data_IF_649320229020
#
_entry.id   IF_649320229020
#
_cell.length_a   1.000
_cell.length_b   1.000
_cell.length_c   1.000
_cell.angle_alpha   90.00
_cell.angle_beta   90.00
_cell.angle_gamma   90.00
#
_symmetry.space_group_name_H-M   'P 1'
#
loop_
_entity.id
_entity.type
_entity.pdbx_description
1 polymer ?
#
# COMPACT_ATOMS: atom_id res chain seq x y z
N UNK A 1 4.89 -7.00 -3.99
CA UNK A 1 5.82 -5.86 -4.29
C UNK A 1 6.37 -5.14 -4.30
N UNK A 2 7.72 -4.61 -3.42
CA UNK A 2 7.82 -2.41 -3.64
C UNK A 2 9.23 -2.82 -3.77
N UNK A 3 9.90 -1.64 -4.54
CA UNK A 3 11.23 -1.54 -4.53
C UNK A 3 11.87 -2.29 -4.91
N UNK A 4 11.77 -3.25 -5.94
CA UNK A 4 12.26 -4.52 -6.75
C UNK A 4 12.47 -3.79 -8.07
N UNK A 5 13.79 -3.90 -8.76
CA UNK A 5 14.21 -3.45 -10.43
C UNK A 5 13.47 -4.05 -11.04
N UNK A 6 12.92 -5.17 -11.24
CA UNK A 6 12.22 -5.67 -12.04
C UNK A 6 12.04 -7.31 -11.87
N UNK A 7 11.29 -8.23 -12.74
CA UNK A 7 11.23 -9.53 -12.23
C UNK A 7 12.51 -9.96 -12.69
N UNK A 8 13.40 -10.02 -12.72
CA UNK A 8 14.87 -11.09 -12.80
C UNK A 8 15.28 -10.70 -11.48
N UNK A 9 15.27 -9.87 -10.95
CA UNK A 9 15.58 -9.53 -9.65
C UNK A 9 14.98 -10.42 -8.70
N UNK A 10 13.52 -10.21 -8.52
CA UNK A 10 12.30 -10.93 -7.90
C UNK A 10 12.82 -12.37 -8.68
N UNK A 11 13.10 -13.07 -9.44
CA UNK A 11 13.14 -14.59 -9.65
C UNK A 11 14.86 -15.14 -8.81
N UNK A 12 15.86 -14.30 -9.24
CA UNK A 12 16.59 -14.50 -7.91
C UNK A 12 16.30 -14.76 -7.03
N UNK A 13 15.10 -13.78 -5.91
CA UNK A 13 15.15 -13.75 -4.73
C UNK A 13 14.08 -15.16 -4.41
N UNK A 14 13.20 -15.19 -5.08
CA UNK A 14 11.68 -15.72 -4.92
C UNK A 14 11.91 -17.42 -5.66
N UNK A 15 12.79 -17.60 -6.97
CA UNK A 15 12.93 -18.68 -7.39
C UNK A 15 11.96 -18.41 -8.69
N UNK A 16 11.46 -19.46 -9.52
CA UNK A 16 10.86 -19.76 -10.94
C UNK A 16 9.36 -20.06 -10.42
N UNK A 17 9.17 -20.47 -9.00
CA UNK A 17 7.71 -20.90 -8.41
C UNK A 17 6.48 -19.60 -8.75
N UNK A 18 6.76 -18.97 -9.18
CA UNK A 18 5.95 -17.67 -9.10
C UNK A 18 6.03 -16.77 -10.44
N UNK A 19 4.88 -16.24 -11.50
CA UNK A 19 4.61 -15.74 -12.36
C UNK A 19 4.62 -14.30 -11.61
N UNK A 20 5.35 -13.26 -12.38
CA UNK A 20 5.74 -11.96 -12.13
C UNK A 20 5.29 -10.83 -12.91
N UNK A 21 4.64 -10.27 -12.18
CA UNK A 21 4.16 -8.75 -12.81
C UNK A 21 4.52 -7.30 -12.26
N UNK A 22 5.50 -7.00 -13.45
CA UNK A 22 6.06 -5.30 -12.58
C UNK A 22 5.35 -4.57 -13.61
N UNK A 23 5.29 -3.04 -13.04
CA UNK A 23 5.12 -2.32 -13.93
C UNK A 23 6.51 -1.45 -14.79
N UNK A 24 6.57 -1.25 -15.84
CA UNK A 24 6.98 -0.94 -16.69
C UNK A 24 8.00 0.20 -16.90
N UNK A 25 7.36 1.52 -15.41
CA UNK A 25 8.10 2.54 -15.27
C UNK A 25 9.54 2.78 -15.43
N UNK A 26 10.15 3.03 -16.21
CA UNK A 26 11.30 3.49 -16.33
C UNK A 26 12.19 4.25 -14.74
N UNK A 27 12.07 3.19 -13.72
CA UNK A 27 12.56 3.74 -12.48
C UNK A 27 13.03 2.15 -11.84
N UNK A 28 14.01 2.66 -10.88
CA UNK A 28 14.68 1.45 -10.05
C UNK A 28 13.46 0.55 -8.95
N UNK A 29 12.75 0.99 -8.38
CA UNK A 29 11.44 1.19 -7.80
C UNK A 29 10.48 1.00 -7.90
N UNK A 30 10.28 -0.42 -8.76
CA UNK A 30 8.82 -0.51 -9.22
C UNK A 30 8.00 -1.04 -8.24
N UNK A 31 6.69 -1.62 -8.34
CA UNK A 31 5.45 -1.88 -7.69
C UNK A 31 5.27 -3.22 -8.50
N UNK A 32 5.05 -4.58 -7.88
CA UNK A 32 4.77 -5.71 -8.44
C UNK A 32 4.30 -6.62 -7.58
N UNK A 33 3.84 -7.77 -8.66
CA UNK A 33 2.64 -8.57 -7.85
C UNK A 33 3.76 -10.35 -8.51
N UNK A 34 4.10 -10.88 -7.27
CA UNK A 34 4.40 -12.41 -7.86
C UNK A 34 3.04 -13.61 -7.06
N UNK A 35 2.75 -14.15 -8.43
CA UNK A 35 1.43 -15.16 -8.26
C UNK A 35 2.41 -17.01 -8.07
N UNK A 36 2.00 -17.17 -7.93
CA UNK A 36 2.96 -18.75 -6.98
C UNK A 36 1.65 -19.78 -8.40
N UNK A 37 2.67 -19.84 -9.22
CA UNK A 37 2.30 -20.82 -10.25
C UNK A 37 1.28 -22.16 -10.09
N UNK A 38 1.81 -23.06 -8.55
CA UNK A 38 1.40 -24.01 -8.26
C UNK A 38 -0.68 -23.74 -7.52
N UNK A 39 -0.66 -22.76 -7.42
CA UNK A 39 -1.87 -22.06 -7.30
C UNK A 39 -2.95 -22.16 -8.28
N UNK A 40 -2.75 -22.20 -9.93
CA UNK A 40 -3.26 -22.38 -10.67
C UNK A 40 -4.45 -21.02 -10.68
N UNK A 41 -3.59 -19.87 -10.57
CA UNK A 41 -5.05 -18.63 -11.27
C UNK A 41 -4.63 -18.51 -12.22
N UNK A 42 -5.69 -17.62 -13.46
CA UNK A 42 -5.29 -17.21 -14.48
C UNK A 42 -5.02 -15.70 -14.04
N UNK A 43 -3.66 -14.88 -14.65
CA UNK A 43 -3.74 -13.28 -13.85
C UNK A 43 -3.97 -12.72 -15.06
N UNK A 44 -4.57 -11.54 -14.94
CA UNK A 44 -4.61 -10.33 -15.44
C UNK A 44 -4.26 -9.19 -15.25
N UNK A 45 -3.14 -8.40 -15.44
CA UNK A 45 -2.39 -7.23 -14.95
C UNK A 45 -2.13 -6.53 -15.43
N UNK A 46 -2.31 -5.22 -15.21
CA UNK A 46 -2.32 -4.05 -15.70
C UNK A 46 -1.93 -2.88 -15.01
N UNK A 47 -0.73 -1.92 -15.70
CA UNK A 47 -0.48 -0.66 -14.66
C UNK A 47 -1.69 0.08 -14.58
N UNK A 48 -1.90 0.52 -13.32
CA UNK A 48 -2.43 1.76 -12.96
C UNK A 48 -1.95 3.09 -12.98
N UNK A 49 -2.04 3.60 -14.19
CA UNK A 49 -0.81 4.54 -14.28
C UNK A 49 -1.47 6.08 -13.70
N UNK A 50 -2.66 6.24 -13.56
CA UNK A 50 -3.75 7.44 -12.15
C UNK A 50 -2.89 7.52 -11.16
N UNK A 51 -1.92 6.52 -10.77
CA UNK A 51 -1.18 7.18 -9.33
C UNK A 51 -0.28 7.72 -9.90
N UNK A 52 0.18 7.81 -10.99
CA UNK A 52 1.80 8.52 -10.98
C UNK A 52 1.53 10.46 -11.57
N UNK A 53 1.09 10.80 -9.98
CA UNK A 53 1.14 12.04 -10.07
C UNK A 53 2.25 12.79 -9.78
N UNK A 54 2.93 13.72 -10.71
CA UNK A 54 4.19 14.23 -10.62
C UNK A 54 5.08 13.34 -10.50
N UNK A 55 5.21 12.50 -11.11
CA UNK A 55 6.70 11.61 -11.39
C UNK A 55 6.72 10.61 -10.51
N UNK A 56 5.63 9.91 -9.98
CA UNK A 56 5.59 8.77 -8.80
C UNK A 56 5.26 7.46 -9.36
N UNK A 57 5.30 6.68 -8.51
CA UNK A 57 4.76 5.27 -8.89
C UNK A 57 3.54 4.57 -9.76
N UNK A 58 3.43 3.65 -10.55
CA UNK A 58 1.99 2.97 -11.24
C UNK A 58 1.63 2.50 -10.07
N UNK A 59 0.97 2.06 -9.88
CA UNK A 59 0.27 0.53 -9.32
C UNK A 59 -0.05 -0.61 -10.37
N UNK A 60 -0.24 -1.88 -9.57
CA UNK A 60 -0.28 -2.93 -10.32
C UNK A 60 -1.92 -3.30 -10.01
N UNK A 61 -2.61 -3.11 -11.06
CA UNK A 61 -4.32 -3.87 -10.88
C UNK A 61 -4.08 -5.02 -11.64
N UNK A 62 -3.93 -6.36 -10.42
CA UNK A 62 -4.17 -7.38 -10.68
C UNK A 62 -5.71 -8.05 -10.72
N UNK A 63 -6.34 -8.99 -11.63
CA UNK A 63 -7.17 -9.87 -11.34
C UNK A 63 -6.79 -11.55 -11.14
N UNK A 64 -7.08 -12.18 -10.31
CA UNK A 64 -7.05 -13.46 -10.46
C UNK A 64 -8.23 -14.28 -10.32
N UNK A 65 -8.53 -15.19 -11.59
CA UNK A 65 -9.51 -15.48 -11.67
C UNK A 65 -9.04 -17.13 -11.58
N UNK A 66 -9.85 -18.40 -10.93
CA UNK A 66 -9.76 -19.75 -10.63
C UNK A 66 -11.20 -20.34 -10.82
N UNK A 67 -11.47 -21.17 -11.93
CA UNK A 67 -12.72 -21.63 -12.35
C UNK A 67 -14.03 -20.35 -12.33
N UNK A 68 -14.87 -19.66 -11.36
CA UNK A 68 -15.75 -18.64 -11.55
C UNK A 68 -15.67 -17.72 -10.19
N UNK A 69 -14.48 -18.25 -9.56
CA UNK A 69 -13.83 -17.16 -8.66
C UNK A 69 -13.14 -16.03 -9.22
N UNK A 70 -13.16 -14.99 -8.66
CA UNK A 70 -12.66 -13.62 -9.19
C UNK A 70 -12.20 -13.06 -7.44
N UNK A 71 -10.65 -12.57 -7.47
CA UNK A 71 -10.04 -11.62 -6.38
C UNK A 71 -9.60 -10.78 -7.24
N UNK A 72 -9.81 -9.68 -7.12
CA UNK A 72 -8.86 -7.75 -7.39
C UNK A 72 -7.95 -8.06 -6.64
N UNK A 73 -6.94 -6.92 -6.64
CA UNK A 73 -6.28 -6.37 -5.94
C UNK A 73 -5.20 -5.44 -6.51
N UNK A 74 -5.02 -4.24 -5.85
CA UNK A 74 -4.14 -2.86 -6.43
C UNK A 74 -2.89 -3.16 -5.56
N UNK A 75 -1.85 -3.29 -5.90
CA UNK A 75 -0.78 -3.16 -5.39
C UNK A 75 -0.35 -1.67 -5.66
N UNK A 76 0.02 -0.85 -4.61
CA UNK A 76 0.59 0.39 -4.08
C UNK A 76 1.82 0.69 -3.73
N UNK A 77 3.04 1.68 -3.91
CA UNK A 77 4.02 2.38 -3.34
C UNK A 77 3.53 3.92 -3.36
N UNK A 78 2.89 4.38 -2.68
CA UNK A 78 2.84 5.97 -2.81
C UNK A 78 3.60 6.47 -2.51
N UNK A 79 3.60 7.87 -2.40
CA UNK A 79 4.80 9.04 -2.26
C UNK A 79 5.31 9.33 -0.58
N UNK A 80 6.54 8.71 -0.27
CA UNK A 80 7.25 8.61 0.91
C UNK A 80 7.00 10.34 1.53
N UNK A 81 7.47 10.75 2.74
CA UNK A 81 8.15 11.20 3.44
C UNK A 81 6.58 12.48 4.11
N UNK A 82 5.35 12.04 3.89
CA UNK A 82 3.83 12.45 4.81
C UNK A 82 3.43 11.60 5.16
N UNK A 83 4.02 11.41 6.30
CA UNK A 83 3.55 9.69 7.25
C UNK A 83 2.55 9.97 7.53
N UNK A 84 2.14 11.32 8.38
CA UNK A 84 0.96 11.88 8.71
C UNK A 84 0.95 13.13 9.18
N UNK A 85 1.15 13.65 8.43
CA UNK A 85 0.59 15.34 8.17
C UNK A 85 -0.65 15.53 7.49
N UNK A 86 -1.51 17.10 7.60
CA UNK A 86 -2.91 17.15 7.38
C UNK A 86 -2.87 16.99 5.55
N UNK A 87 -3.32 16.53 4.39
CA UNK A 87 -2.99 16.29 3.05
C UNK A 87 -4.25 17.51 2.42
N UNK A 88 -4.76 18.24 3.01
CA UNK A 88 -5.58 19.11 2.52
C UNK A 88 -4.92 20.49 2.15
N UNK A 89 -5.37 21.20 1.22
CA UNK A 89 -4.28 22.02 0.49
C UNK A 89 -4.06 23.22 1.36
N UNK A 90 -4.90 23.74 2.68
CA UNK A 90 -4.51 24.47 3.10
C UNK A 90 -3.61 24.32 4.27
N UNK A 91 -3.21 23.29 4.64
CA UNK A 91 -2.28 22.52 5.70
C UNK A 91 -0.94 22.28 5.09
N UNK A 92 -0.80 21.52 3.79
CA UNK A 92 0.07 21.89 3.34
C UNK A 92 0.92 22.73 2.36
N UNK A 93 -0.28 23.64 2.03
CA UNK A 93 0.17 25.24 1.71
C UNK A 93 1.24 26.29 2.83
N UNK A 94 0.24 26.25 3.98
CA UNK A 94 0.64 26.30 5.38
C UNK A 94 2.29 26.42 5.87
N UNK A 95 2.80 24.98 4.89
CA UNK A 95 4.25 24.13 5.16
C UNK A 95 5.44 25.30 4.74
N UNK A 96 4.52 26.07 3.96
CA UNK A 96 5.57 27.50 2.85
C UNK A 96 7.02 28.03 3.51
N UNK A 97 6.54 28.65 4.69
CA UNK A 97 7.54 29.19 5.46
C UNK A 97 8.53 29.16 6.02
N UNK A 98 8.75 27.53 5.85
CA UNK A 98 8.86 26.70 7.09
C UNK A 98 10.94 26.04 6.34
N UNK A 99 11.86 25.53 7.40
CA UNK A 99 13.00 25.04 6.55
C UNK A 99 12.78 24.55 5.75
N UNK A 100 14.49 24.07 5.12
CA UNK A 100 14.43 23.21 3.72
C UNK A 100 13.69 22.14 4.40
N UNK A 101 13.83 21.33 5.63
CA UNK A 101 13.15 20.04 5.51
C UNK A 101 11.52 20.51 5.43
N UNK A 102 10.73 21.29 6.13
CA UNK A 102 9.57 21.02 5.96
C UNK A 102 9.06 21.63 3.98
N UNK A 103 10.05 22.79 3.56
CA UNK A 103 9.75 22.15 2.26
C UNK A 103 9.87 20.72 1.51
N UNK A 104 10.53 20.05 2.05
CA UNK A 104 10.64 18.73 1.23
C UNK A 104 9.49 18.17 1.99
N UNK A 105 8.59 18.06 2.98
CA UNK A 105 7.67 17.41 3.67
C UNK A 105 6.82 17.95 2.66
N UNK A 106 6.68 19.01 2.52
CA UNK A 106 5.24 19.68 1.89
C UNK A 106 5.25 19.59 0.67
N UNK A 107 6.52 19.44 -0.46
CA UNK A 107 6.35 18.81 -1.60
C UNK A 107 6.00 17.04 -1.59
N UNK A 108 6.57 16.34 -0.35
CA UNK A 108 5.80 15.17 -0.39
C UNK A 108 4.65 14.86 -0.16
N UNK A 109 3.70 15.83 1.19
CA UNK A 109 2.52 15.66 1.38
C UNK A 109 1.28 16.37 -0.23
N UNK A 110 1.72 17.12 -0.59
CA UNK A 110 1.38 17.81 -2.04
C UNK A 110 1.61 16.46 -3.00
N UNK A 111 2.28 15.82 -3.40
CA UNK A 111 2.07 14.92 -4.30
C UNK A 111 1.39 13.73 -3.48
N UNK A 112 1.40 13.40 -2.12
CA UNK A 112 0.74 12.39 -1.63
C UNK A 112 -0.45 12.68 -1.82
N UNK A 113 -1.11 13.83 -1.34
CA UNK A 113 -2.64 14.83 -1.41
C UNK A 113 -2.87 14.20 -3.08
N UNK A 114 -2.46 14.39 -4.13
CA UNK A 114 -2.49 13.91 -5.79
C UNK A 114 -2.93 12.85 -6.11
N UNK A 115 -2.36 12.06 -4.81
CA UNK A 115 -2.70 10.16 -5.17
C UNK A 115 -3.96 9.84 -4.79
N UNK A 116 -4.98 10.74 -3.72
CA UNK A 116 -5.73 10.08 -3.36
C UNK A 116 -7.16 10.15 -4.22
N UNK A 117 -7.07 11.01 -4.77
CA UNK A 117 -8.13 10.69 -5.74
C UNK A 117 -8.31 9.78 -6.94
N UNK A 118 -7.30 9.60 -7.43
CA UNK A 118 -7.29 8.19 -8.36
C UNK A 118 -7.05 7.33 -7.40
N UNK A 119 -6.84 7.05 -6.71
CA UNK A 119 -6.66 5.35 -5.49
C UNK A 119 -8.42 5.44 -5.05
N UNK A 120 -9.13 6.53 -4.59
CA UNK A 120 -10.17 6.73 -4.49
C UNK A 120 -11.17 5.88 -5.50
N UNK A 121 -11.02 6.87 -6.44
CA UNK A 121 -11.40 6.71 -8.07
C UNK A 121 -11.19 5.14 -8.40
N UNK A 122 -10.50 4.30 -8.40
CA UNK A 122 -10.46 3.02 -8.61
C UNK A 122 -11.03 2.38 -7.43
N UNK A 123 -10.84 2.45 -5.82
CA UNK A 123 -11.51 1.69 -5.17
C UNK A 123 -13.38 2.33 -5.41
N UNK A 124 -13.97 3.21 -5.58
CA UNK A 124 -15.10 3.45 -5.92
C UNK A 124 -15.39 2.46 -6.78
N UNK A 125 -14.72 2.44 -8.21
CA UNK A 125 -15.19 1.91 -9.09
C UNK A 125 -15.05 0.39 -8.95
N UNK A 126 -14.15 -0.50 -8.10
CA UNK A 126 -14.33 -1.44 -7.92
C UNK A 126 -15.88 -1.88 -6.37
N UNK A 127 -15.73 -1.14 -6.36
CA UNK A 127 -16.64 -1.18 -4.82
C UNK A 127 -18.01 -1.49 -5.59
N UNK A 128 -18.20 -0.70 -6.91
CA UNK A 128 -19.34 -1.38 -7.65
C UNK A 128 -19.75 -2.73 -8.34
N UNK A 129 -18.24 -3.65 -8.32
CA UNK A 129 -18.22 -4.32 -8.80
C UNK A 129 -18.60 -5.53 -7.84
N UNK A 130 -19.09 -6.58 -8.26
CA UNK A 130 -19.46 -8.06 -7.38
C UNK A 130 -18.18 -8.67 -7.06
N UNK A 131 -17.11 -8.70 -7.62
CA UNK A 131 -15.73 -9.00 -7.24
C UNK A 131 -14.72 -8.72 -6.14
N UNK A 132 -14.55 -9.52 -4.97
CA UNK A 132 -13.93 -8.64 -3.82
C UNK A 132 -12.36 -8.28 -4.22
N UNK A 133 -12.07 -7.09 -3.69
CA UNK A 133 -10.66 -6.62 -3.82
C UNK A 133 -10.17 -6.57 -2.74
N UNK A 134 -8.62 -5.95 -2.81
CA UNK A 134 -7.70 -5.59 -1.79
C UNK A 134 -6.90 -4.42 -2.29
N UNK A 135 -6.38 -3.47 -1.47
CA UNK A 135 -5.20 -2.58 -2.19
C UNK A 135 -4.24 -2.44 -1.05
N UNK A 136 -3.36 -3.04 -1.56
CA UNK A 136 -1.39 -3.63 -1.01
C UNK A 136 -0.70 -2.98 -1.09
N UNK A 137 0.36 -2.62 -0.13
CA UNK A 137 1.32 -2.35 -0.19
C UNK A 137 2.02 -1.09 0.67
N UNK A 138 2.88 -0.53 0.17
CA UNK A 138 3.30 0.73 0.92
C UNK A 138 2.80 2.15 0.75
N UNK A 139 1.65 2.83 1.95
CA UNK A 139 1.45 3.36 1.55
C UNK A 139 1.26 4.68 2.21
N UNK A 140 2.94 4.61 2.91
CA UNK A 140 3.37 5.63 3.13
C UNK A 140 2.64 6.62 3.98
N UNK A 141 1.91 6.29 4.94
CA UNK A 141 1.04 6.83 5.53
C UNK A 141 0.41 5.72 6.80
N UNK A 142 0.45 6.51 8.04
CA UNK A 142 -0.08 5.94 9.22
C UNK A 142 -1.35 6.20 9.47
N UNK A 143 -2.40 4.99 9.45
CA UNK A 143 -3.90 4.90 9.71
C UNK A 143 -4.57 5.45 10.81
N UNK A 144 -3.72 4.73 11.68
CA UNK A 144 -3.42 5.01 12.94
C UNK A 144 -3.47 6.52 13.54
N UNK A 145 -2.75 7.19 12.73
CA UNK A 145 -2.19 8.72 13.07
C UNK A 145 -3.70 9.62 12.30
N UNK A 146 -4.05 9.04 11.19
CA UNK A 146 -5.27 10.05 10.46
C UNK A 146 -6.82 9.30 11.29
N UNK A 147 -6.64 8.32 12.13
CA UNK A 147 -7.73 8.07 12.98
C UNK A 147 -7.50 8.90 14.58
N UNK A 148 -6.19 8.75 14.95
CA UNK A 148 -5.80 9.33 16.06
C UNK A 148 -6.22 11.25 16.06
N UNK A 149 -5.66 11.67 15.09
CA UNK A 149 -6.14 13.02 14.90
C UNK A 149 -7.31 13.40 14.36
N UNK A 150 -8.70 12.51 13.89
CA UNK A 150 -9.55 12.63 13.09
C UNK A 150 -9.50 13.59 11.95
N UNK A 151 -8.34 13.23 11.41
CA UNK A 151 -8.64 14.06 10.29
C UNK A 151 -9.99 14.20 9.39
N UNK A 152 -10.25 15.28 8.39
CA UNK A 152 -11.39 15.18 7.45
C UNK A 152 -10.73 14.21 6.19
N UNK A 153 -12.07 13.69 5.51
CA UNK A 153 -11.60 12.94 4.08
C UNK A 153 -10.47 13.89 3.06
N UNK A 154 -10.50 15.20 3.70
CA UNK A 154 -9.58 15.66 2.30
C UNK A 154 -8.07 15.97 3.31
N UNK A 155 -8.18 15.36 4.56
CA UNK A 155 -6.74 15.92 5.28
C UNK A 155 -6.05 14.71 5.48
N UNK A 156 -6.65 13.16 5.55
CA UNK A 156 -6.34 11.55 6.13
C UNK A 156 -6.49 11.28 4.86
N UNK A 157 -5.60 10.19 4.31
CA UNK A 157 -5.86 9.40 3.14
C UNK A 157 -6.56 8.13 4.07
N UNK A 158 -6.79 7.96 4.92
CA UNK A 158 -7.92 6.14 5.72
C UNK A 158 -8.95 7.17 5.66
N UNK A 159 -9.21 8.45 5.76
CA UNK A 159 -10.44 8.82 6.04
C UNK A 159 -11.36 8.97 4.16
N UNK A 160 -10.29 9.18 3.25
CA UNK A 160 -10.61 9.71 2.00
C UNK A 160 -11.34 8.18 1.58
N UNK A 161 -10.22 7.02 1.86
CA UNK A 161 -10.92 5.90 1.38
C UNK A 161 -11.39 4.97 2.24
N UNK A 162 -12.26 5.77 3.31
CA UNK A 162 -13.17 4.79 3.99
C UNK A 162 -14.06 5.84 4.19
N UNK A 163 -14.94 6.81 2.76
CA UNK A 163 -15.48 7.81 2.89
C UNK A 163 -16.74 7.49 3.13
N UNK A 164 -17.06 6.62 2.50
CA UNK A 164 -18.63 6.33 1.68
C UNK A 164 -19.32 4.93 2.54
N UNK A 165 -20.91 5.04 3.11
CA UNK A 165 -21.02 4.31 3.68
C UNK A 165 -21.30 2.68 3.33
N UNK A 166 -21.12 2.45 1.61
CA UNK A 166 -21.30 1.49 1.27
C UNK A 166 -19.75 0.55 1.71
N UNK A 167 -18.52 1.45 1.76
CA UNK A 167 -17.26 0.83 1.16
C UNK A 167 -16.62 0.05 2.93
N UNK A 168 -16.88 0.86 3.85
CA UNK A 168 -16.38 0.37 4.80
C UNK A 168 -15.09 -0.52 4.89
N UNK A 169 -13.75 0.19 4.23
CA UNK A 169 -13.00 -0.78 3.96
C UNK A 169 -12.34 -0.94 5.51
N UNK A 170 -11.36 -1.75 5.65
CA UNK A 170 -10.74 -2.23 6.75
C UNK A 170 -9.53 -2.93 6.49
N UNK A 171 -8.93 -2.59 8.02
CA UNK A 171 -7.17 -3.10 7.19
C UNK A 171 -6.72 -3.54 8.93
N UNK A 172 -6.37 -4.92 9.15
CA UNK A 172 -5.79 -5.44 9.97
C UNK A 172 -4.67 -4.72 10.64
N UNK A 173 -3.92 -4.04 10.19
CA UNK A 173 -3.31 -2.54 10.86
C UNK A 173 -3.12 -1.44 11.19
N UNK A 174 -4.68 -0.86 10.93
CA UNK A 174 -5.34 -0.22 11.73
C UNK A 174 -5.77 -0.73 13.76
N UNK A 175 -5.20 0.66 14.68
CA UNK A 175 -4.99 0.03 15.83
C UNK A 175 -3.96 -1.33 16.56
N UNK A 176 -3.16 -1.67 15.58
CA UNK A 176 -2.14 -2.31 15.94
C UNK A 176 -0.84 -1.21 15.76
N UNK A 177 0.28 -1.86 16.69
CA UNK A 177 1.44 -1.40 16.87
C UNK A 177 2.56 -2.55 16.01
N UNK A 178 3.32 -1.97 14.79
CA UNK A 178 4.36 -2.14 14.45
C UNK A 178 5.54 -2.91 15.14
N UNK A 179 5.69 -4.28 15.19
CA UNK A 179 7.18 -4.55 15.44
C UNK A 179 8.38 -4.80 15.27
N UNK A 180 8.26 -4.30 13.26
CA UNK A 180 9.32 -3.85 12.76
C UNK A 180 10.58 -3.07 13.84
N UNK A 181 11.52 -3.98 13.34
CA UNK A 181 13.06 -3.77 14.51
C UNK A 181 12.48 -3.55 15.72
N UNK A 182 11.91 -4.47 16.24
CA UNK A 182 11.89 -4.14 17.93
C UNK A 182 10.99 -3.17 18.04
N UNK A 183 10.20 -3.00 17.36
CA UNK A 183 9.56 -1.53 17.68
C UNK A 183 9.77 -0.65 17.51
N UNK A 184 10.82 0.11 16.85
CA UNK A 184 11.50 1.07 16.58
C UNK A 184 10.41 1.99 15.71
N UNK A 185 9.71 1.69 14.62
CA UNK A 185 9.22 1.91 13.94
C UNK A 185 7.43 1.37 14.40
N UNK A 186 6.56 2.61 15.31
CA UNK A 186 5.56 1.74 15.53
C UNK A 186 4.46 1.72 15.19
N UNK A 187 4.19 2.58 13.80
CA UNK A 187 3.07 2.57 13.20
C UNK A 187 3.09 1.97 11.83
N UNK A 188 2.40 1.24 11.72
CA UNK A 188 2.32 0.51 10.44
C UNK A 188 2.34 1.77 9.00
N UNK A 189 3.11 1.60 8.01
CA UNK A 189 2.84 2.55 6.80
C UNK A 189 2.49 1.35 5.39
N UNK A 190 2.56 0.02 5.59
CA UNK A 190 2.38 -0.81 5.26
C UNK A 190 1.18 -1.64 5.43
N UNK A 191 0.51 -1.83 4.30
CA UNK A 191 -0.96 -1.96 4.68
C UNK A 191 -1.48 -2.94 3.69
N UNK A 192 -2.58 -3.97 3.97
CA UNK A 192 -3.79 -4.70 3.18
C UNK A 192 -4.80 -4.01 3.62
N UNK A 193 -5.97 -3.12 3.15
CA UNK A 193 -7.25 -2.49 2.87
C UNK A 193 -8.09 -3.82 2.23
N UNK A 194 -9.07 -4.16 2.71
CA UNK A 194 -10.24 -4.76 2.20
C UNK A 194 -11.46 -4.16 2.06
N UNK A 195 -11.97 -4.49 1.17
CA UNK A 195 -13.31 -4.04 0.75
C UNK A 195 -14.40 -4.90 1.88
N UNK A 196 -15.00 -4.66 2.00
CA UNK A 196 -16.39 -5.54 2.96
C UNK A 196 -16.56 -6.96 1.81
N UNK A 197 -16.57 -7.27 1.35
CA UNK A 197 -16.59 -8.55 0.44
C UNK A 197 -15.12 -9.59 0.80
N UNK A 198 -13.96 -8.71 0.25
CA UNK A 198 -13.11 -9.53 0.69
C UNK A 198 -12.54 -9.64 2.14
N UNK A 199 -12.80 -8.85 2.77
CA UNK A 199 -13.32 -9.28 4.16
C UNK A 199 -13.92 -10.08 4.86
N UNK A 200 -14.66 -10.64 4.43
CA UNK A 200 -15.33 -12.04 4.45
C UNK A 200 -14.97 -13.49 4.42
N UNK A 201 -13.71 -12.88 3.07
CA UNK A 201 -12.58 -14.33 3.39
C UNK A 201 -11.19 -14.03 4.18
N UNK A 202 -11.75 -13.31 5.19
CA UNK A 202 -10.21 -13.03 6.04
C UNK A 202 -10.32 -14.29 7.20
N UNK A 203 -8.92 -14.70 7.43
CA UNK A 203 -9.26 -15.78 8.30
C UNK A 203 -8.64 -14.83 9.53
N UNK A 204 -9.24 -14.61 10.43
CA UNK A 204 -9.29 -14.16 12.07
C UNK A 204 -8.12 -14.86 12.42
N UNK A 205 -7.11 -13.55 13.04
CA UNK A 205 -6.33 -14.09 13.55
C UNK A 205 -5.04 -14.60 12.44
N UNK A 206 -5.30 -14.50 11.37
CA UNK A 206 -3.68 -14.83 10.20
C UNK A 206 -2.91 -13.93 10.19
N UNK A 207 -3.05 -12.46 10.16
CA UNK A 207 -2.27 -11.65 10.39
C UNK A 207 -1.11 -11.60 10.81
N UNK A 208 -0.01 -11.54 10.07
CA UNK A 208 1.58 -12.04 10.73
C UNK A 208 2.10 -10.46 10.24
N UNK A 209 2.89 -10.20 10.45
CA UNK A 209 3.87 -9.23 10.07
C UNK A 209 5.43 -9.91 10.64
N UNK A 210 6.50 -10.61 9.71
CA UNK A 210 7.55 -10.92 9.70
C UNK A 210 8.39 -10.19 10.08
N UNK A 211 9.02 -9.95 11.27
CA UNK A 211 10.07 -9.60 11.66
C UNK A 211 11.38 -9.68 11.76
N UNK A 212 12.34 -8.62 11.56
CA UNK A 212 13.72 -9.24 11.32
C UNK A 212 14.59 -9.31 13.22
N UNK A 213 15.25 -10.13 13.49
CA UNK A 213 15.62 -10.35 14.82
C UNK A 213 16.89 -9.21 14.73
N UNK A 214 16.69 -8.71 16.18
CA UNK A 214 17.97 -7.53 16.71
C UNK A 214 16.85 -5.75 16.61
N UNK A 215 17.72 -5.20 16.88
CA UNK A 215 17.37 -3.77 17.13
C UNK A 215 18.00 -2.97 15.85
N UNK A 216 17.25 -1.86 15.56
CA UNK A 216 17.14 -1.18 14.62
C UNK A 216 18.80 -0.47 14.52
N UNK A 217 19.52 -0.72 13.33
CA UNK A 217 20.89 0.50 13.57
C UNK A 217 21.19 0.90 12.35
N UNK A 218 21.54 1.89 11.96
CA UNK A 218 21.81 2.49 10.45
C UNK A 218 23.03 1.57 9.87
N UNK A 219 22.64 0.90 10.37
CA UNK A 219 24.06 -0.36 9.30
C UNK A 219 23.22 -1.51 8.80
N UNK A 220 22.46 -1.80 9.74
CA UNK A 220 21.60 -3.00 9.28
C UNK A 220 20.16 -2.81 8.19
N UNK A 221 19.59 -1.65 8.67
CA UNK A 221 18.82 -0.72 7.46
C UNK A 221 19.15 -0.46 6.00
N UNK A 222 20.76 -0.72 5.79
CA UNK A 222 21.27 -0.33 4.82
C UNK A 222 21.60 -1.64 4.00
N UNK A 223 21.78 -2.78 5.15
CA UNK A 223 21.74 -4.43 4.34
C UNK A 223 20.89 -4.91 4.23
N UNK A 224 19.72 -4.76 5.04
CA UNK A 224 18.33 -5.19 5.26
C UNK A 224 17.40 -4.07 4.54
N UNK A 225 15.96 -4.32 4.70
CA UNK A 225 14.46 -3.87 4.20
C UNK A 225 14.72 -3.06 5.45
N UNK A 226 14.28 -1.98 5.61
CA UNK A 226 13.59 -1.32 6.71
C UNK A 226 12.25 -1.05 7.01
N UNK A 227 11.42 -2.44 5.77
CA UNK A 227 10.03 -2.29 6.25
C UNK A 227 10.37 -4.02 6.71
N UNK A 228 9.21 -4.66 6.93
CA UNK A 228 9.23 -5.71 7.77
C UNK A 228 7.44 -6.22 6.65
N UNK A 229 7.63 -7.66 6.21
CA UNK A 229 6.89 -8.20 5.60
C UNK A 229 4.99 -8.33 6.40
N UNK A 230 4.42 -7.75 5.88
CA UNK A 230 3.21 -8.40 6.00
C UNK A 230 2.70 -9.14 5.33
N UNK A 231 1.36 -10.25 6.27
CA UNK A 231 0.43 -11.04 5.57
C UNK A 231 -0.78 -11.23 5.96
N UNK A 232 -1.26 -12.20 5.42
CA UNK A 232 -3.06 -12.55 6.04
C UNK A 232 -3.13 -14.00 4.96
N UNK A 233 -4.19 -14.55 5.63
CA UNK A 233 -4.76 -15.41 4.57
C UNK A 233 -6.18 -15.11 4.61
N UNK A 234 -6.45 -15.85 2.94
CA UNK A 234 -8.13 -15.40 2.50
C UNK A 234 -8.64 -16.91 2.26
N UNK A 235 -9.77 -16.82 2.10
CA UNK A 235 -10.36 -18.24 1.82
C UNK A 235 -11.21 -17.48 1.27
N UNK A 236 -11.68 -18.09 -0.32
CA UNK A 236 -12.91 -17.93 -1.21
C UNK A 236 -13.35 -18.68 -1.99
#
# INVERSE_FOLDING_TARGET
>A
LQEVENGEYARKVFGDDYDYYFSTMDWVQRVGVAVRKSKGYQVTATEYKALNVGRVRYGMDVTLTKGDDKFRLLAVHLKSGCFDKPLDEKSVNSMLNASKSDKKKRRACDKLSKQIQPLEAWIDQRAKESTPFVVIGDFNRRFNKDIEHSYSESAGLWQAIDDEGAENMWAPTVSKNSKCWGGYYKDFIDHIVFDPKAKQGYVDGSFRQLVFDGKYTKQLSRSLSDHCPISVELRF
#
